data_IF_975788424862
#
_entry.id   IF_975788424862
#
_cell.length_a   1.000
_cell.length_b   1.000
_cell.length_c   1.000
_cell.angle_alpha   90.00
_cell.angle_beta   90.00
_cell.angle_gamma   90.00
#
_symmetry.space_group_name_H-M   'P 1'
#
loop_
_entity.id
_entity.type
_entity.pdbx_description
1 polymer ?
#
# COMPACT_ATOMS: atom_id res chain seq x y z
N UNK A 1 -2.90 -2.63 -12.88
CA UNK A 1 -1.90 -2.36 -13.89
C UNK A 1 -0.80 -1.83 -13.67
N UNK A 2 0.25 -1.69 -13.72
CA UNK A 2 1.92 -1.36 -12.86
C UNK A 2 1.88 -0.29 -14.08
N UNK A 3 1.35 0.24 -15.19
CA UNK A 3 2.18 0.80 -16.04
C UNK A 3 2.31 0.06 -17.60
N UNK A 4 3.70 -0.09 -17.37
CA UNK A 4 4.50 -1.04 -18.37
C UNK A 4 4.94 -2.37 -17.64
N UNK A 5 5.32 -2.17 -16.47
CA UNK A 5 5.77 -3.22 -15.75
C UNK A 5 5.37 -4.41 -14.96
N UNK A 6 5.90 -5.45 -14.70
CA UNK A 6 5.14 -6.64 -14.32
C UNK A 6 6.11 -7.02 -12.97
N UNK A 7 5.21 -7.73 -12.26
CA UNK A 7 5.86 -7.90 -10.54
C UNK A 7 5.35 -9.55 -10.24
N UNK A 8 6.19 -10.20 -10.22
CA UNK A 8 5.80 -11.78 -9.83
C UNK A 8 6.04 -12.16 -8.49
N UNK A 9 5.76 -12.88 -7.68
CA UNK A 9 5.64 -13.29 -5.95
C UNK A 9 4.90 -14.40 -5.48
N UNK A 10 4.93 -14.26 -4.51
CA UNK A 10 4.12 -15.02 -3.31
C UNK A 10 3.29 -13.82 -2.36
N UNK A 11 2.00 -14.57 -2.36
CA UNK A 11 1.74 -14.24 -0.84
C UNK A 11 2.37 -14.08 0.43
N UNK A 12 2.63 -13.24 1.45
CA UNK A 12 2.91 -13.33 3.01
C UNK A 12 2.05 -12.66 3.81
N UNK A 13 2.13 -13.44 4.93
CA UNK A 13 1.02 -12.75 6.23
C UNK A 13 1.82 -12.35 7.48
N UNK A 14 1.84 -11.18 7.45
CA UNK A 14 2.42 -10.34 8.55
C UNK A 14 2.18 -9.25 9.32
N UNK A 15 2.54 -8.40 9.84
CA UNK A 15 2.21 -7.48 10.60
C UNK A 15 2.85 -6.19 10.03
N UNK A 16 1.95 -4.96 9.10
CA UNK A 16 2.42 -4.20 9.09
C UNK A 16 2.60 -3.13 9.86
N UNK A 17 3.29 -2.29 10.36
CA UNK A 17 3.24 -1.30 11.37
C UNK A 17 3.72 0.17 10.44
N UNK A 18 2.93 1.16 10.63
CA UNK A 18 2.86 2.34 10.08
C UNK A 18 2.63 3.88 10.80
N UNK A 19 2.74 4.40 11.03
CA UNK A 19 2.62 5.77 12.10
C UNK A 19 1.97 4.91 13.24
N UNK A 20 2.63 3.91 13.83
CA UNK A 20 2.24 3.59 14.83
C UNK A 20 1.12 2.41 15.19
N UNK A 21 0.39 2.39 14.04
CA UNK A 21 -0.36 1.49 13.94
C UNK A 21 0.00 -0.14 12.90
N UNK A 22 -0.51 -1.15 14.03
CA UNK A 22 0.14 -2.45 13.70
C UNK A 22 -1.39 -3.16 12.27
N UNK A 23 -0.77 -3.56 11.68
CA UNK A 23 -2.26 -3.89 10.89
C UNK A 23 -1.79 -5.17 10.70
N UNK A 24 -2.45 -6.95 10.92
CA UNK A 24 -2.10 -7.80 10.59
C UNK A 24 -2.69 -8.23 9.32
N UNK A 25 -2.21 -8.32 8.45
CA UNK A 25 -2.29 -8.67 6.90
C UNK A 25 -1.68 -9.47 5.66
N UNK A 26 -2.42 -10.00 4.83
CA UNK A 26 -1.38 -10.85 4.16
C UNK A 26 -1.41 -9.90 2.63
N UNK A 27 -0.55 -9.51 2.40
CA UNK A 27 0.18 -8.54 1.05
C UNK A 27 1.58 -9.56 0.39
N UNK A 28 1.45 -9.15 -1.11
CA UNK A 28 2.56 -9.60 -2.20
C UNK A 28 3.83 -9.20 -1.56
N UNK A 29 4.49 -10.15 -1.46
CA UNK A 29 6.45 -10.71 -2.28
C UNK A 29 6.69 -10.93 -2.56
N UNK A 30 7.33 -9.42 -3.76
CA UNK A 30 7.48 -9.92 -4.99
C UNK A 30 9.26 -10.47 -4.76
N UNK A 31 8.89 -11.66 -6.05
CA UNK A 31 10.69 -12.33 -6.18
C UNK A 31 11.03 -11.55 -7.35
N UNK A 32 10.38 -11.19 -8.27
CA UNK A 32 10.88 -10.26 -9.31
C UNK A 32 9.58 -8.94 -9.83
N UNK A 33 10.54 -8.10 -10.26
CA UNK A 33 10.12 -6.80 -10.79
C UNK A 33 11.11 -6.21 -11.88
N UNK A 34 10.02 -5.54 -12.36
CA UNK A 34 10.93 -5.34 -13.80
C UNK A 34 11.61 -4.02 -13.60
N UNK A 35 12.67 -3.44 -14.32
CA UNK A 35 13.12 -2.33 -14.31
C UNK A 35 12.63 -1.11 -14.31
N UNK A 36 11.20 -0.84 -14.80
CA UNK A 36 10.37 0.07 -14.69
C UNK A 36 9.86 0.63 -13.23
N UNK A 37 9.83 -0.45 -12.65
CA UNK A 37 9.45 -0.65 -10.83
C UNK A 37 11.09 0.16 -10.11
N UNK A 38 11.77 -0.19 -10.47
CA UNK A 38 13.29 -0.24 -9.79
C UNK A 38 13.48 1.14 -9.90
N UNK A 39 13.17 2.08 -10.95
CA UNK A 39 13.76 3.17 -11.47
C UNK A 39 12.55 4.52 -10.38
N UNK A 40 11.49 3.83 -9.65
CA UNK A 40 11.08 4.35 -8.81
C UNK A 40 11.62 4.70 -7.15
N UNK A 41 11.84 5.74 -7.01
CA UNK A 41 11.97 5.84 -5.63
C UNK A 41 11.32 5.85 -4.42
N UNK A 42 10.56 4.60 -4.21
CA UNK A 42 9.64 4.00 -3.62
C UNK A 42 10.03 2.39 -3.93
N UNK A 43 10.04 1.56 -2.72
CA UNK A 43 10.30 0.21 -2.39
C UNK A 43 9.22 -0.86 -2.74
N UNK A 44 8.14 0.16 -2.39
CA UNK A 44 6.98 -0.95 -2.75
C UNK A 44 5.50 -0.20 -2.93
N UNK A 45 4.67 -0.79 -2.77
CA UNK A 45 3.09 -0.09 -3.42
C UNK A 45 2.20 -0.67 -2.71
N UNK A 46 1.77 0.17 -1.13
CA UNK A 46 0.59 -0.04 -0.63
C UNK A 46 -1.33 -0.12 -1.30
N UNK A 47 -1.36 -0.43 -1.61
CA UNK A 47 -3.42 -0.82 -2.11
C UNK A 47 -4.22 -0.16 -1.17
N UNK A 48 -4.80 1.22 -1.22
CA UNK A 48 -5.84 1.66 0.13
C UNK A 48 -7.17 1.39 -0.89
N UNK A 49 -7.45 0.70 -1.89
CA UNK A 49 -8.84 0.73 -2.65
C UNK A 49 -9.86 -0.05 -1.32
N UNK A 50 -10.88 0.33 -1.94
CA UNK A 50 -12.03 -0.14 -0.97
C UNK A 50 -13.10 -1.44 -1.45
N UNK A 51 -11.85 -2.30 -2.24
CA UNK A 51 -12.51 -2.93 -3.25
C UNK A 51 -11.99 -4.49 -2.33
N UNK A 52 -12.92 -5.24 -2.19
CA UNK A 52 -12.60 -6.74 -1.78
C UNK A 52 -12.27 -7.84 -2.93
N UNK A 53 -12.23 -7.18 -4.13
CA UNK A 53 -11.66 -7.89 -5.56
C UNK A 53 -10.06 -7.47 -5.22
N UNK A 54 -9.38 -8.28 -4.29
CA UNK A 54 -7.94 -7.68 -4.70
C UNK A 54 -7.35 -9.02 -5.47
N UNK A 55 -7.71 -9.67 -6.42
CA UNK A 55 -7.61 -10.73 -7.60
C UNK A 55 -7.13 -11.85 -6.65
N UNK A 56 -7.01 -12.11 -5.15
CA UNK A 56 -6.16 -12.99 -4.60
C UNK A 56 -7.02 -13.39 -3.77
N UNK A 57 -8.33 -12.65 -3.80
CA UNK A 57 -9.20 -13.49 -2.31
C UNK A 57 -9.23 -12.76 -1.08
N UNK A 58 -7.81 -11.70 -0.59
CA UNK A 58 -7.19 -10.97 0.68
C UNK A 58 -8.22 -9.87 0.79
N UNK A 59 -8.16 -9.76 2.36
CA UNK A 59 -8.79 -8.67 2.68
C UNK A 59 -7.55 -7.30 1.98
N UNK A 60 -8.33 -5.68 1.59
CA UNK A 60 -7.37 -4.99 1.57
C UNK A 60 -7.03 -4.39 2.79
N UNK A 61 -6.14 -3.47 2.84
CA UNK A 61 -5.40 -2.83 4.10
C UNK A 61 -6.75 -2.09 4.46
N UNK A 62 -7.50 -1.11 4.15
CA UNK A 62 -9.09 -0.63 4.15
C UNK A 62 -9.83 -1.47 5.13
N UNK A 63 -9.98 -2.69 4.50
CA UNK A 63 -10.82 -3.79 5.18
C UNK A 63 -10.39 -4.01 6.46
N UNK A 64 -8.85 -4.49 6.55
CA UNK A 64 -8.38 -4.88 7.96
C UNK A 64 -8.34 -3.99 8.87
N UNK A 65 -7.89 -2.79 8.63
CA UNK A 65 -8.27 -1.33 9.23
C UNK A 65 -9.06 -1.34 9.72
N UNK A 66 -10.36 -1.81 9.51
CA UNK A 66 -12.11 -1.25 9.39
C UNK A 66 -12.37 -2.61 10.36
N UNK A 67 -12.05 -3.93 10.26
CA UNK A 67 -12.19 -5.04 11.11
C UNK A 67 -12.03 -4.88 12.51
N UNK A 68 -10.36 -4.60 12.37
CA UNK A 68 -9.90 -4.49 13.66
C UNK A 68 -10.19 -3.74 14.29
N UNK A 69 -10.97 -2.12 13.98
CA UNK A 69 -11.23 -0.86 14.55
C UNK A 69 -9.58 -0.28 14.66
N UNK A 70 -8.75 -0.27 14.01
CA UNK A 70 -7.44 0.08 14.40
C UNK A 70 -7.62 1.60 14.03
N UNK A 71 -8.54 2.62 13.39
CA UNK A 71 -8.71 3.88 13.61
C UNK A 71 -10.00 3.50 14.33
N UNK A 72 -10.34 5.35 14.72
CA UNK A 72 -11.23 5.51 15.45
C UNK A 72 -12.42 5.74 14.65
N UNK A 73 -12.21 6.27 13.00
CA UNK A 73 -12.75 6.17 12.29
C UNK A 73 -12.12 5.75 10.86
N UNK A 74 -12.55 5.34 10.08
CA UNK A 74 -11.81 4.49 8.61
C UNK A 74 -12.15 6.25 7.59
N UNK A 75 -11.05 6.64 7.87
CA UNK A 75 -10.96 7.68 7.24
C UNK A 75 -9.23 8.41 7.33
N UNK A 76 -9.11 8.29 5.94
CA UNK A 76 -7.44 8.22 5.76
C UNK A 76 -7.75 9.94 4.60
N UNK A 77 -6.68 10.72 5.11
CA UNK A 77 -6.74 12.18 4.01
C UNK A 77 -5.41 12.15 3.41
N UNK A 78 -4.93 12.15 2.44
CA UNK A 78 -3.76 12.85 1.51
C UNK A 78 -3.84 14.55 0.97
N UNK A 79 -3.23 14.51 2.17
CA UNK A 79 -2.32 16.13 1.35
C UNK A 79 -1.19 15.90 0.67
N UNK A 80 -1.09 16.50 -0.56
CA UNK A 80 -0.18 16.40 -1.40
C UNK A 80 0.30 17.63 -2.00
N UNK A 81 1.20 17.94 -1.88
CA UNK A 81 1.79 19.69 -2.26
C UNK A 81 2.74 19.18 -3.58
N UNK A 82 2.92 20.11 -4.37
CA UNK A 82 3.30 19.95 -5.44
C UNK A 82 5.35 19.94 -5.77
N UNK A 83 5.55 19.19 -6.21
CA UNK A 83 7.04 19.04 -6.29
C UNK A 83 8.15 20.11 -6.12
N UNK A 84 7.64 20.87 -7.27
CA UNK A 84 7.80 22.13 -7.89
C UNK A 84 7.78 23.34 -6.67
N UNK A 85 7.12 23.30 -5.22
CA UNK A 85 7.02 24.04 -4.52
C UNK A 85 8.06 23.80 -3.64
N UNK A 86 9.04 22.83 -4.08
CA UNK A 86 10.19 22.78 -2.69
C UNK A 86 10.13 22.05 -1.59
N UNK A 87 8.98 22.36 -0.70
CA UNK A 87 8.29 21.43 0.17
C UNK A 87 8.17 19.91 0.19
N UNK A 88 8.75 19.37 1.03
CA UNK A 88 9.03 17.80 0.86
C UNK A 88 8.53 17.29 2.29
N UNK A 89 7.41 17.90 2.58
CA UNK A 89 6.69 17.87 4.24
C UNK A 89 5.24 16.98 3.79
N UNK A 90 5.00 17.34 2.86
CA UNK A 90 3.72 16.83 2.55
C UNK A 90 2.21 17.74 3.05
N UNK A 91 2.83 19.08 2.98
CA UNK A 91 1.56 20.19 3.14
C UNK A 91 0.38 20.18 2.27
#
# INVERSE_FOLDING_TARGET
>A
VYGTGTVSGVLGNDTLSIAGLDVPMSFGLASEASDALTSFPMDGILGLSRTNDTGFGTPTFMDVVAENNVLKSNIVGFSLSRASDGAKDGE
#
